data_IF_505981067875
#
_entry.id   IF_505981067875
#
_cell.length_a   1.000
_cell.length_b   1.000
_cell.length_c   1.000
_cell.angle_alpha   90.00
_cell.angle_beta   90.00
_cell.angle_gamma   90.00
#
_symmetry.space_group_name_H-M   'P 1'
#
loop_
_entity.id
_entity.type
_entity.pdbx_description
1 polymer ?
#
# COMPACT_ATOMS: atom_id res chain seq x y z
N UNK A 1 -0.22 2.42 19.69
CA UNK A 1 -0.95 2.99 18.86
C UNK A 1 -1.94 1.63 18.61
N UNK A 2 -3.41 2.19 17.74
CA UNK A 2 -4.47 1.20 17.36
C UNK A 2 -4.46 0.93 16.08
N UNK A 3 -4.36 -0.47 16.20
CA UNK A 3 -4.47 -0.97 15.16
C UNK A 3 -5.23 -2.22 14.43
N UNK A 4 -5.22 -2.39 13.07
CA UNK A 4 -6.40 -3.11 12.31
C UNK A 4 -5.75 -4.61 12.23
N UNK A 5 -6.62 -5.46 12.23
CA UNK A 5 -6.33 -6.83 11.87
C UNK A 5 -6.72 -6.74 10.69
N UNK A 6 -5.76 -7.32 9.48
CA UNK A 6 -5.75 -7.36 8.40
C UNK A 6 -6.09 -9.11 7.66
N UNK A 7 -6.83 -9.26 6.72
CA UNK A 7 -7.38 -10.61 6.91
C UNK A 7 -6.28 -12.02 6.35
N UNK A 8 -5.36 -11.47 6.28
CA UNK A 8 -3.99 -12.16 6.81
C UNK A 8 -3.34 -12.81 7.72
N UNK A 9 -3.91 -11.29 9.47
CA UNK A 9 -3.28 -11.73 10.35
C UNK A 9 -2.37 -11.00 10.93
N UNK A 10 -2.13 -10.05 9.45
CA UNK A 10 -0.86 -9.11 9.79
C UNK A 10 -1.60 -7.90 10.14
N UNK A 11 -1.44 -7.04 11.49
CA UNK A 11 -1.53 -5.73 11.63
C UNK A 11 -1.10 -4.71 11.30
N UNK A 12 -2.13 -3.74 10.94
CA UNK A 12 -1.80 -2.74 10.26
C UNK A 12 -2.20 -1.31 11.24
N UNK A 13 -1.11 -0.84 11.61
CA UNK A 13 -1.69 1.05 12.08
C UNK A 13 -2.68 1.70 11.55
N UNK A 14 -4.02 1.99 12.40
CA UNK A 14 -5.02 2.91 12.03
C UNK A 14 -4.60 4.24 11.68
N UNK A 15 -3.46 4.97 12.40
CA UNK A 15 -2.86 5.83 11.61
C UNK A 15 -1.66 6.11 11.10
N UNK A 16 -1.27 6.71 10.15
CA UNK A 16 -0.48 6.82 8.96
C UNK A 16 -0.12 7.93 8.54
N UNK A 17 0.69 8.30 7.79
CA UNK A 17 1.68 9.69 7.27
C UNK A 17 1.76 9.06 5.54
N UNK A 18 1.34 10.26 5.08
CA UNK A 18 0.98 9.68 3.84
C UNK A 18 1.82 10.63 3.11
N UNK A 19 2.49 10.71 2.08
CA UNK A 19 3.57 11.36 1.29
C UNK A 19 3.44 11.99 0.34
N UNK A 20 2.32 11.72 -0.42
CA UNK A 20 1.36 12.34 -1.34
C UNK A 20 1.46 13.87 -2.00
N UNK A 21 2.19 14.09 -2.98
CA UNK A 21 2.54 15.96 -3.35
C UNK A 21 3.72 16.05 -2.39
N UNK A 22 4.31 15.48 -1.42
CA UNK A 22 5.47 15.76 -0.71
C UNK A 22 6.73 16.07 -1.97
N UNK A 23 7.80 17.26 -1.99
CA UNK A 23 8.32 16.91 -2.74
C UNK A 23 9.80 15.85 -1.97
N UNK A 24 10.25 15.57 -3.46
CA UNK A 24 11.16 14.13 -3.48
C UNK A 24 12.50 14.72 -2.55
N UNK A 25 12.47 16.41 -2.95
CA UNK A 25 13.77 15.94 -1.62
C UNK A 25 13.25 16.88 -0.46
N UNK A 26 12.38 16.97 -0.15
CA UNK A 26 11.72 17.41 0.93
C UNK A 26 11.27 16.21 1.85
N UNK A 27 10.66 14.75 1.15
CA UNK A 27 10.46 13.95 1.70
C UNK A 27 11.50 13.16 2.88
N UNK A 28 12.75 13.07 2.60
CA UNK A 28 13.42 12.82 3.89
C UNK A 28 13.29 13.72 5.27
N UNK A 29 13.45 14.81 5.06
CA UNK A 29 13.20 15.35 6.29
C UNK A 29 11.58 15.25 6.56
N UNK A 30 10.25 15.22 5.72
CA UNK A 30 8.99 15.28 6.17
C UNK A 30 9.30 13.97 6.90
N UNK A 31 8.94 13.02 6.49
CA UNK A 31 9.01 11.56 7.36
C UNK A 31 10.10 11.68 8.61
N UNK A 32 10.96 11.90 8.29
CA UNK A 32 11.80 12.19 9.66
C UNK A 32 11.28 13.07 10.90
N UNK A 33 10.53 14.06 10.34
CA UNK A 33 9.53 14.86 11.25
C UNK A 33 8.73 14.33 11.80
N UNK A 34 8.09 13.26 10.53
CA UNK A 34 6.63 12.14 11.58
C UNK A 34 6.94 10.88 12.11
N UNK A 35 8.37 10.61 12.12
CA UNK A 35 8.86 9.37 12.60
C UNK A 35 9.07 10.07 14.45
N UNK A 36 9.50 11.68 14.32
CA UNK A 36 9.84 12.06 15.26
C UNK A 36 8.46 11.83 16.42
N UNK A 37 7.39 12.85 16.29
CA UNK A 37 6.18 12.37 16.85
C UNK A 37 5.63 11.15 16.75
N UNK A 38 6.21 10.23 16.55
CA UNK A 38 5.40 8.63 17.07
C UNK A 38 4.70 8.23 15.61
N UNK A 39 4.71 8.45 14.21
CA UNK A 39 4.44 8.02 13.38
C UNK A 39 5.34 6.66 13.33
N UNK A 40 4.39 5.33 12.70
CA UNK A 40 5.30 4.58 12.38
C UNK A 40 4.63 3.66 10.84
N UNK A 41 3.95 4.40 10.45
CA UNK A 41 3.15 3.73 9.38
C UNK A 41 3.40 5.10 7.70
N UNK A 42 4.27 4.72 7.20
CA UNK A 42 4.40 5.91 5.97
C UNK A 42 3.86 4.86 4.90
N UNK A 43 3.17 6.25 4.08
CA UNK A 43 2.18 5.45 2.63
C UNK A 43 2.64 6.32 1.54
N UNK A 44 3.20 5.66 0.84
CA UNK A 44 3.89 6.58 -0.37
C UNK A 44 3.48 5.54 -1.71
N UNK A 45 4.00 5.78 -2.71
CA UNK A 45 3.99 5.04 -4.08
C UNK A 45 4.91 5.20 -5.32
N UNK A 46 4.96 4.32 -6.60
CA UNK A 46 6.29 4.27 -7.52
C UNK A 46 6.13 5.79 -8.20
N UNK A 47 4.41 6.00 -7.89
CA UNK A 47 4.32 7.49 -8.92
C UNK A 47 4.61 8.77 -8.25
N UNK A 48 5.04 8.56 -6.86
CA UNK A 48 5.52 10.10 -6.44
C UNK A 48 6.74 9.87 -6.42
N UNK A 49 7.83 9.09 -6.82
CA UNK A 49 9.28 9.81 -7.15
C UNK A 49 9.54 9.71 -5.54
N UNK A 50 8.98 9.48 -4.21
CA UNK A 50 9.98 9.25 -3.10
C UNK A 50 9.99 8.54 -2.19
N UNK A 51 10.01 6.99 -2.76
CA UNK A 51 10.11 6.27 -2.03
C UNK A 51 11.56 6.40 -1.30
N UNK A 52 12.55 6.99 -2.13
CA UNK A 52 13.73 6.40 -1.87
C UNK A 52 14.24 7.45 -0.43
N UNK A 53 13.51 8.91 -0.52
CA UNK A 53 13.39 9.91 1.19
C UNK A 53 12.29 8.96 1.88
N UNK A 54 11.84 8.35 1.52
CA UNK A 54 11.19 7.41 2.78
C UNK A 54 11.92 6.29 3.26
N UNK A 55 12.72 5.50 2.14
CA UNK A 55 14.06 4.47 2.62
C UNK A 55 14.78 5.56 3.42
N UNK A 56 15.28 6.73 3.27
CA UNK A 56 16.89 7.35 4.20
C UNK A 56 16.06 7.75 5.04
N UNK A 57 15.15 8.31 5.20
CA UNK A 57 14.17 8.65 6.75
C UNK A 57 14.25 7.36 7.91
N UNK A 58 13.90 6.37 7.27
CA UNK A 58 13.26 5.33 7.81
C UNK A 58 14.96 4.54 8.32
N UNK A 59 15.52 4.33 7.71
CA UNK A 59 17.68 4.42 7.97
C UNK A 59 17.84 5.30 9.21
N UNK A 60 17.81 6.26 8.88
CA UNK A 60 18.78 7.11 9.51
C UNK A 60 17.74 7.42 10.89
N UNK A 61 16.62 7.23 11.15
CA UNK A 61 15.95 6.82 12.29
C UNK A 61 16.73 6.18 13.07
N UNK A 62 17.40 5.30 13.14
CA UNK A 62 17.89 4.14 14.24
C UNK A 62 16.75 3.24 14.89
N UNK A 63 15.57 3.22 14.42
CA UNK A 63 14.50 2.47 14.80
C UNK A 63 14.32 1.12 14.10
N UNK A 64 14.16 -0.08 14.83
CA UNK A 64 13.84 -0.97 13.98
C UNK A 64 12.92 -1.01 13.20
N UNK A 65 13.82 -1.67 11.56
CA UNK A 65 12.54 -1.92 10.47
C UNK A 65 10.98 -2.29 10.62
N UNK A 66 11.12 -3.06 11.61
CA UNK A 66 9.77 -4.03 12.26
C UNK A 66 8.77 -3.02 13.16
N UNK A 67 9.04 -2.21 13.62
CA UNK A 67 8.25 -1.01 14.18
C UNK A 67 7.72 -0.29 12.88
N UNK A 68 8.12 -0.23 11.82
CA UNK A 68 7.18 0.66 10.54
C UNK A 68 6.37 0.00 9.71
N UNK A 69 5.68 0.28 9.06
CA UNK A 69 4.22 -0.70 8.26
C UNK A 69 4.77 0.59 6.91
N UNK A 70 5.18 -0.43 6.34
CA UNK A 70 5.26 0.80 4.83
C UNK A 70 4.50 -0.14 4.17
N UNK A 71 3.54 1.14 3.58
CA UNK A 71 2.94 0.93 2.09
C UNK A 71 3.65 1.40 1.07
N UNK A 72 3.72 0.85 -0.12
CA UNK A 72 3.87 1.33 -1.72
C UNK A 72 2.34 0.97 -2.72
N UNK A 73 2.22 1.46 -3.79
CA UNK A 73 1.49 1.10 -4.97
C UNK A 73 2.59 0.89 -6.09
N UNK A 74 2.05 -0.03 -6.75
CA UNK A 74 2.42 -0.16 -8.15
C UNK A 74 1.85 0.39 -9.39
N UNK A 75 2.45 1.43 -9.92
CA UNK A 75 1.89 2.41 -10.65
C UNK A 75 1.41 1.92 -12.03
N UNK A 76 0.35 2.49 -13.08
CA UNK A 76 -0.40 1.93 -14.14
C UNK A 76 0.79 1.68 -15.23
N UNK A 77 2.26 2.49 -15.41
CA UNK A 77 3.22 2.47 -16.07
C UNK A 77 3.96 0.76 -15.97
N UNK A 78 3.74 0.76 -14.58
CA UNK A 78 4.24 -0.86 -14.44
C UNK A 78 3.31 -1.82 -14.40
N UNK A 79 1.85 -1.88 -15.24
CA UNK A 79 1.59 -3.02 -15.41
C UNK A 79 1.55 -4.11 -15.76
N UNK A 80 1.11 -4.77 -15.63
CA UNK A 80 1.55 -6.81 -16.53
C UNK A 80 2.72 -6.88 -15.45
N UNK A 81 2.33 -8.28 -15.53
CA UNK A 81 3.05 -9.39 -14.75
C UNK A 81 4.93 -8.81 -14.50
N UNK A 82 5.56 -9.05 -15.73
CA UNK A 82 6.87 -8.62 -15.78
C UNK A 82 7.30 -7.34 -15.42
N UNK A 83 6.58 -6.59 -15.62
CA UNK A 83 6.65 -4.63 -15.38
C UNK A 83 6.53 -4.50 -13.96
N UNK A 84 5.14 -5.62 -13.37
CA UNK A 84 5.46 -4.86 -11.69
C UNK A 84 6.32 -5.63 -10.90
N UNK A 85 6.51 -7.09 -11.57
CA UNK A 85 8.00 -7.61 -10.61
C UNK A 85 8.86 -7.00 -10.77
N UNK A 86 9.43 -6.55 -11.66
CA UNK A 86 10.54 -5.56 -11.65
C UNK A 86 10.25 -4.51 -11.17
N UNK A 87 9.27 -3.87 -10.88
CA UNK A 87 8.73 -2.53 -10.19
C UNK A 87 9.02 -2.65 -8.90
N UNK A 88 8.46 -3.69 -8.38
CA UNK A 88 8.58 -4.26 -6.68
C UNK A 88 10.11 -4.11 -6.65
N UNK A 89 11.10 -5.19 -7.36
CA UNK A 89 12.58 -5.36 -6.36
C UNK A 89 13.09 -3.71 -6.71
N UNK A 90 12.73 -2.85 -7.42
CA UNK A 90 13.21 -1.57 -7.82
C UNK A 90 12.10 -0.61 -6.36
N UNK A 91 11.27 -0.69 -6.00
CA UNK A 91 10.32 -0.80 -4.59
C UNK A 91 11.41 -0.80 -3.69
N UNK A 92 11.83 -2.38 -3.13
CA UNK A 92 12.82 -2.41 -2.22
C UNK A 92 14.18 -2.18 -1.63
N UNK A 93 14.53 -1.98 -3.32
CA UNK A 93 15.73 -1.41 -3.01
C UNK A 93 15.59 0.25 -2.91
N UNK A 94 14.50 1.08 -3.54
CA UNK A 94 13.98 2.42 -2.84
C UNK A 94 13.90 2.41 -1.46
N UNK A 95 13.20 1.65 -1.10
CA UNK A 95 12.95 1.55 0.40
C UNK A 95 13.96 0.97 1.10
N UNK A 96 14.97 0.96 0.97
CA UNK A 96 16.07 0.26 1.35
C UNK A 96 15.62 -1.12 2.45
N UNK A 97 14.74 -1.68 1.93
CA UNK A 97 14.61 -2.77 2.92
C UNK A 97 14.23 -4.35 2.22
N UNK A 98 13.68 -5.40 2.94
CA UNK A 98 13.85 -6.96 2.21
C UNK A 98 12.52 -6.80 2.23
N UNK A 99 11.62 -6.41 2.97
CA UNK A 99 9.95 -6.21 2.69
C UNK A 99 9.38 -5.04 2.92
N UNK A 100 7.79 -5.23 1.89
CA UNK A 100 7.05 -4.25 1.87
C UNK A 100 5.95 -4.79 3.19
N UNK A 101 5.24 -3.72 3.43
CA UNK A 101 4.30 -4.53 4.70
C UNK A 101 3.37 -4.15 3.98
N UNK A 102 2.40 -4.05 2.89
CA UNK A 102 1.87 -3.56 2.48
C UNK A 102 1.57 -3.02 1.07
N UNK A 103 1.58 -3.43 0.05
CA UNK A 103 1.67 -3.30 -1.49
C UNK A 103 0.08 -3.12 -2.50
N UNK A 104 -0.04 -2.38 -2.71
CA UNK A 104 -1.14 -2.56 -3.78
C UNK A 104 -0.79 -1.87 -4.88
N UNK A 105 -2.40 -2.47 -5.76
CA UNK A 105 -1.90 -1.90 -6.96
C UNK A 105 -2.66 -0.13 -6.93
N UNK A 106 -2.04 0.73 -7.56
CA UNK A 106 -2.77 2.15 -7.72
C UNK A 106 -3.74 2.24 -8.55
N UNK A 107 -4.11 2.33 -9.12
CA UNK A 107 -5.72 2.37 -10.05
C UNK A 107 -5.65 0.66 -11.44
N UNK A 108 -7.23 0.25 -11.24
CA UNK A 108 -7.50 -0.58 -12.04
C UNK A 108 -7.16 -0.27 -13.69
N UNK A 109 -6.06 0.21 -13.62
CA UNK A 109 -5.81 0.16 -15.18
C UNK A 109 -4.88 -0.34 -16.09
N UNK A 110 -4.96 -0.85 -17.35
CA UNK A 110 -3.66 -1.67 -18.09
C UNK A 110 -3.92 -3.37 -17.35
N UNK A 111 -2.80 -3.75 -17.74
CA UNK A 111 -3.39 -4.90 -17.19
C UNK A 111 -3.10 -5.58 -15.74
N UNK A 112 -3.78 -5.01 -14.66
CA UNK A 112 -3.59 -5.22 -13.26
C UNK A 112 -3.81 -6.31 -12.86
N UNK A 113 -4.19 -7.38 -13.52
CA UNK A 113 -4.17 -8.87 -13.31
C UNK A 113 -3.06 -9.84 -13.57
N UNK A 114 -2.12 -9.17 -14.50
CA UNK A 114 -0.78 -9.60 -14.87
C UNK A 114 0.14 -8.75 -13.34
N UNK A 115 -0.13 -7.59 -13.00
CA UNK A 115 0.27 -6.95 -11.68
C UNK A 115 -0.25 -7.76 -10.44
N UNK A 116 -1.52 -8.12 -10.25
CA UNK A 116 -1.93 -8.73 -8.78
C UNK A 116 -1.41 -9.90 -8.87
N UNK A 117 -0.86 -10.95 -10.10
CA UNK A 117 -0.21 -12.46 -9.74
C UNK A 117 1.79 -11.91 -9.49
N UNK A 118 1.77 -10.72 -10.32
CA UNK A 118 3.25 -10.44 -9.55
C UNK A 118 3.29 -10.57 -8.44
N UNK A 119 2.48 -9.68 -7.90
CA UNK A 119 2.08 -9.23 -6.24
C UNK A 119 1.98 -10.56 -5.33
N UNK A 120 0.86 -11.92 -5.73
CA UNK A 120 0.92 -12.53 -5.66
C UNK A 120 2.35 -13.45 -5.22
N UNK A 121 3.21 -13.60 -6.22
CA UNK A 121 4.28 -14.08 -6.10
C UNK A 121 5.76 -13.52 -5.08
N UNK A 122 5.02 -12.40 -5.16
CA UNK A 122 6.36 -11.23 -4.11
C UNK A 122 5.71 -11.92 -2.87
N UNK A 123 4.18 -11.68 -2.73
CA UNK A 123 3.54 -12.21 -1.46
C UNK A 123 4.01 -13.83 -0.88
N UNK A 124 4.09 -14.67 -1.77
CA UNK A 124 4.84 -15.92 -1.68
C UNK A 124 5.99 -16.33 -1.21
N UNK A 125 7.18 -15.47 -2.14
CA UNK A 125 8.41 -14.97 -1.42
C UNK A 125 8.75 -14.58 -0.07
N UNK A 126 7.71 -13.50 0.91
CA UNK A 126 8.12 -13.14 1.38
C UNK A 126 8.84 -11.78 1.43
N UNK A 127 8.60 -11.16 0.46
CA UNK A 127 9.07 -9.79 -0.03
C UNK A 127 8.07 -8.69 0.39
N UNK A 128 6.87 -9.53 0.39
CA UNK A 128 5.61 -8.50 1.04
C UNK A 128 4.33 -9.02 1.85
N UNK A 129 4.21 -8.39 2.51
CA UNK A 129 3.42 -8.99 3.94
C UNK A 129 1.98 -9.02 3.67
N UNK A 130 0.98 -8.08 3.12
CA UNK A 130 0.09 -8.00 2.65
C UNK A 130 0.27 -7.40 0.98
N UNK A 131 -1.17 -7.90 0.10
CA UNK A 131 -1.19 -7.24 -0.50
C UNK A 131 -2.56 -6.90 -1.29
N UNK A 132 -2.87 -5.62 -1.91
CA UNK A 132 -4.84 -5.07 -2.06
C UNK A 132 -4.55 -4.32 -3.19
N UNK A 133 -5.32 -3.50 -3.31
CA UNK A 133 -5.98 -2.51 -4.53
C UNK A 133 -6.48 -1.36 -3.88
N UNK A 134 -6.14 -0.17 -4.70
CA UNK A 134 -6.67 0.82 -4.52
C UNK A 134 -7.70 1.75 -5.63
N UNK A 135 -8.31 3.02 -5.58
CA UNK A 135 -9.38 2.96 -6.68
C UNK A 135 -9.81 2.09 -7.47
N UNK A 136 -10.23 0.94 -6.35
CA UNK A 136 -11.47 0.04 -7.41
C UNK A 136 -12.50 0.39 -7.18
N UNK A 137 -13.87 0.38 -7.88
CA UNK A 137 -14.62 0.99 -8.09
C UNK A 137 -15.35 -0.98 -8.15
N UNK A 138 -16.68 -1.39 -7.55
CA UNK A 138 -17.35 -2.55 -7.24
C UNK A 138 -16.82 -3.73 -8.62
N UNK A 139 -17.42 -3.29 -9.45
CA UNK A 139 -17.35 -3.82 -10.85
C UNK A 139 -15.89 -4.50 -11.21
N UNK A 140 -14.42 -3.58 -11.47
CA UNK A 140 -13.41 -3.95 -11.23
C UNK A 140 -13.04 -5.09 -9.97
N UNK A 141 -13.48 -4.53 -8.90
CA UNK A 141 -12.72 -5.54 -7.88
C UNK A 141 -13.58 -6.75 -7.48
N UNK A 142 -14.91 -6.79 -8.55
CA UNK A 142 -15.48 -8.64 -8.56
C UNK A 142 -15.25 -9.16 -9.64
N UNK A 143 -14.36 -8.55 -10.27
CA UNK A 143 -13.83 -9.26 -11.80
C UNK A 143 -12.03 -9.65 -11.41
N UNK A 144 -11.59 -9.73 -10.14
CA UNK A 144 -10.43 -9.92 -10.02
C UNK A 144 -10.00 -10.98 -9.57
N UNK A 145 -10.03 -12.00 -10.48
CA UNK A 145 -9.47 -13.70 -10.45
C UNK A 145 -8.34 -14.26 -9.34
N UNK A 146 -8.76 -13.79 -7.94
CA UNK A 146 -8.04 -14.11 -6.98
C UNK A 146 -8.04 -15.83 -6.68
N UNK A 147 -7.16 -16.11 -7.54
CA UNK A 147 -6.59 -17.49 -7.60
C UNK A 147 -6.24 -18.19 -6.44
N UNK A 148 -5.71 -17.50 -5.32
CA UNK A 148 -5.07 -17.95 -4.07
C UNK A 148 -5.57 -17.97 -2.92
N UNK A 149 -5.89 -18.98 -2.48
CA UNK A 149 -6.68 -19.34 -1.08
C UNK A 149 -5.96 -19.48 0.21
N UNK A 150 -4.51 -18.50 0.15
CA UNK A 150 -3.50 -18.44 1.25
C UNK A 150 -4.44 -17.08 1.82
N UNK A 151 -5.50 -16.47 1.90
CA UNK A 151 -5.97 -16.30 2.60
C UNK A 151 -7.40 -16.54 2.67
N UNK A 152 -7.22 -17.36 4.19
CA UNK A 152 -7.79 -18.68 4.54
C UNK A 152 -9.26 -18.42 4.25
N UNK A 153 -10.34 -19.80 4.75
CA UNK A 153 -11.77 -19.84 4.30
C UNK A 153 -12.60 -18.53 4.82
N UNK A 154 -13.75 -18.26 4.27
CA UNK A 154 -14.51 -16.80 4.71
C UNK A 154 -15.42 -18.00 5.82
N UNK A 155 -15.26 -17.40 6.85
CA UNK A 155 -16.33 -17.67 7.85
C UNK A 155 -17.06 -16.23 8.28
N UNK A 156 -18.47 -16.14 7.72
CA UNK A 156 -18.87 -14.88 8.33
C UNK A 156 -18.66 -13.76 7.45
N UNK A 157 -20.16 -12.92 6.51
CA UNK A 157 -20.06 -11.84 6.37
C UNK A 157 -19.86 -10.80 7.06
N UNK A 158 -18.54 -9.95 6.74
CA UNK A 158 -18.44 -8.77 6.61
C UNK A 158 -17.90 -8.64 5.15
N UNK A 159 -18.42 -7.92 4.55
CA UNK A 159 -18.12 -6.99 3.44
C UNK A 159 -18.12 -5.67 4.01
N UNK A 160 -16.93 -4.89 4.08
CA UNK A 160 -16.29 -3.77 4.22
C UNK A 160 -16.35 -3.56 2.75
N UNK A 161 -17.68 -2.64 2.05
CA UNK A 161 -17.62 -2.23 1.09
C UNK A 161 -16.93 -0.48 1.58
N UNK A 162 -16.45 0.38 0.30
CA UNK A 162 -16.22 1.65 0.55
C UNK A 162 -17.36 1.97 0.39
N UNK A 163 -18.32 2.27 1.32
CA UNK A 163 -19.30 3.49 1.03
C UNK A 163 -18.84 4.59 0.87
N UNK A 164 -17.93 5.25 -0.05
CA UNK A 164 -18.42 6.70 -0.50
C UNK A 164 -19.03 6.83 -1.80
N UNK A 165 -19.29 7.39 -1.27
CA UNK A 165 -20.13 7.97 -2.45
C UNK A 165 -19.63 9.41 -3.04
N UNK A 166 -19.76 9.46 -4.09
CA UNK A 166 -19.23 10.39 -4.67
C UNK A 166 -19.30 11.47 -4.18
N UNK A 167 -18.76 13.05 -3.90
CA UNK A 167 -18.95 14.30 -3.29
C UNK A 167 -19.79 15.16 -4.14
N UNK A 168 -21.16 15.39 -4.13
CA UNK A 168 -21.70 16.30 -4.74
C UNK A 168 -20.69 17.64 -5.20
N UNK A 169 -20.40 17.87 -5.77
CA UNK A 169 -19.86 18.94 -6.43
C UNK A 169 -20.22 20.71 -5.37
N UNK A 170 -19.49 20.74 -4.61
CA UNK A 170 -19.38 22.03 -3.31
C UNK A 170 -19.46 21.62 -1.93
N UNK A 171 -18.61 20.77 -1.82
CA UNK A 171 -17.86 20.76 -0.14
C UNK A 171 -16.43 20.73 -0.19
N UNK A 172 -16.24 21.95 0.47
CA UNK A 172 -14.91 22.48 0.90
C UNK A 172 -13.70 21.43 1.28
N UNK A 173 -12.71 21.59 0.29
CA UNK A 173 -11.67 20.44 0.45
C UNK A 173 -11.01 20.53 2.22
N UNK A 174 -11.64 19.07 2.72
CA UNK A 174 -11.47 18.91 4.68
C UNK A 174 -10.62 17.97 4.29
N UNK A 175 -9.20 18.03 4.35
CA UNK A 175 -8.44 16.79 4.68
C UNK A 175 -9.24 15.26 4.51
N UNK A 176 -9.03 14.69 3.40
CA UNK A 176 -9.22 12.75 2.61
C UNK A 176 -8.18 12.85 3.47
N UNK A 177 -8.81 11.78 4.49
CA UNK A 177 -8.05 10.94 4.90
C UNK A 177 -8.01 9.96 3.87
N UNK A 178 -7.12 9.06 2.93
CA UNK A 178 -7.10 8.70 2.55
C UNK A 178 -7.53 7.32 2.73
N UNK A 179 -8.84 6.31 3.09
CA UNK A 179 -9.05 5.37 3.37
C UNK A 179 -8.39 4.27 2.15
N UNK A 180 -7.60 3.74 2.76
CA UNK A 180 -6.83 2.39 2.39
C UNK A 180 -7.42 1.46 2.09
N UNK A 181 -8.59 0.64 1.25
CA UNK A 181 -8.97 -0.61 1.36
C UNK A 181 -8.43 -1.45 1.08
N UNK A 182 -7.67 -2.22 1.80
CA UNK A 182 -7.18 -3.48 1.76
C UNK A 182 -7.95 -4.36 1.95
N UNK A 183 -7.96 -5.08 0.93
CA UNK A 183 -8.69 -6.37 0.35
C UNK A 183 -7.91 -7.76 0.09
N UNK A 184 -7.73 -8.41 1.03
CA UNK A 184 -7.44 -10.02 0.76
C UNK A 184 -8.57 -10.61 1.19
N UNK A 185 -9.54 -11.16 0.29
CA UNK A 185 -10.45 -12.74 0.29
C UNK A 185 -9.96 -13.47 1.28
N UNK A 186 -10.55 -13.77 2.48
CA UNK A 186 -10.33 -15.19 2.98
C UNK A 186 -11.14 -16.30 1.69
#
# INVERSE_FOLDING_TARGET
MKNILLNNGVQMPLLGYGVFQVDPKECERCVSDAISVGYRMIDTAQIYKNEEGVGNAIKKSGIDRKEFFIVTKVWISNAGYEKAKASIETSLRKLQTDYIDLLLIHQPFGDYYGSYRAMEEAYKEGKVRAIGVSNFYADRYLGLPLRDKTCGKPNGNRRVLPTARPPRANEEIRHQTNVVGTFCRR
#
